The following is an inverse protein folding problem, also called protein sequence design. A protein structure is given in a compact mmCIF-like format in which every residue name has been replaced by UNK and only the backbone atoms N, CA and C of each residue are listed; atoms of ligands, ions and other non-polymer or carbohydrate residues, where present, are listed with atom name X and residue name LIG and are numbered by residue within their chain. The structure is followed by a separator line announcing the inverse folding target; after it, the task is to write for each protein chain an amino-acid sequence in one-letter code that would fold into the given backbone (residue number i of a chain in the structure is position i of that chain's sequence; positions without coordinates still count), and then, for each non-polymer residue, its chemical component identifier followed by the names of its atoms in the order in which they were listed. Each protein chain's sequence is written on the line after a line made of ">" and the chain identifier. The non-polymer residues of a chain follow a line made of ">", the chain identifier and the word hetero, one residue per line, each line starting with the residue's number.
data_IF_852757959965
#
_entry.id   IF_852757959965
#
_cell.length_a   1.000
_cell.length_b   1.000
_cell.length_c   1.000
_cell.angle_alpha   90.00
_cell.angle_beta   90.00
_cell.angle_gamma   90.00
#
_symmetry.space_group_name_H-M   'P 1'
#
loop_
_entity.id
_entity.type
_entity.pdbx_description
1 polymer ?
#
# COMPACT_ATOMS: atom_id res chain seq x y z
N UNK A 1 22.73 -71.43 52.69
CA UNK A 1 23.68 -70.28 51.99
C UNK A 1 22.87 -69.96 50.66
N UNK A 2 22.08 -68.88 50.78
CA UNK A 2 21.51 -68.27 49.72
C UNK A 2 22.32 -66.65 49.25
N UNK A 3 22.75 -67.19 48.02
CA UNK A 3 23.10 -65.64 47.50
C UNK A 3 21.95 -64.56 47.06
N UNK A 4 21.59 -63.48 47.29
CA UNK A 4 20.78 -62.62 46.46
C UNK A 4 21.88 -62.00 45.63
N UNK A 5 21.56 -62.37 43.96
CA UNK A 5 21.37 -61.68 42.95
C UNK A 5 20.62 -60.10 43.21
N UNK A 6 21.22 -59.12 43.30
CA UNK A 6 20.49 -57.60 43.14
C UNK A 6 20.67 -57.52 41.55
N UNK A 7 19.57 -57.58 40.50
CA UNK A 7 19.36 -57.18 39.07
C UNK A 7 19.43 -55.63 39.00
N UNK A 8 20.02 -54.95 39.16
CA UNK A 8 19.88 -53.84 39.05
C UNK A 8 19.55 -53.27 37.19
N UNK A 9 18.19 -52.47 37.57
CA UNK A 9 17.86 -52.70 35.80
C UNK A 9 18.01 -51.39 35.61
N UNK A 10 19.02 -50.71 34.72
CA UNK A 10 19.29 -49.70 34.36
C UNK A 10 18.17 -48.70 33.44
N UNK A 11 17.08 -48.44 33.50
CA UNK A 11 16.10 -47.50 32.93
C UNK A 11 16.74 -46.42 32.30
N UNK A 12 17.09 -46.55 30.93
CA UNK A 12 17.13 -45.43 29.79
C UNK A 12 16.62 -44.87 29.54
N UNK A 13 16.15 -43.76 30.18
CA UNK A 13 15.34 -42.59 29.52
C UNK A 13 15.70 -42.05 28.63
N UNK A 14 15.25 -42.53 27.32
CA UNK A 14 15.25 -41.79 26.00
C UNK A 14 14.84 -40.10 25.72
N UNK A 15 15.13 -39.40 26.32
CA UNK A 15 13.99 -37.98 26.30
C UNK A 15 14.17 -37.77 24.67
N UNK A 16 13.28 -38.14 23.85
CA UNK A 16 12.90 -37.14 22.49
C UNK A 16 13.00 -35.89 22.69
N UNK A 17 13.89 -34.99 21.95
CA UNK A 17 13.86 -33.69 22.06
C UNK A 17 13.11 -33.66 20.46
N UNK A 18 11.74 -33.11 20.82
CA UNK A 18 10.79 -32.78 19.42
C UNK A 18 11.39 -31.22 19.21
N UNK A 19 12.47 -30.91 18.43
CA UNK A 19 12.79 -29.50 17.67
C UNK A 19 11.26 -29.67 16.75
N UNK A 20 10.22 -28.85 17.22
CA UNK A 20 9.57 -28.05 16.80
C UNK A 20 9.58 -26.76 15.96
N UNK A 21 10.73 -26.95 14.96
CA UNK A 21 10.70 -25.52 13.74
C UNK A 21 9.54 -25.43 13.58
N UNK A 22 9.00 -24.24 14.14
CA UNK A 22 8.01 -23.39 13.92
C UNK A 22 8.52 -22.82 12.66
N UNK A 23 8.06 -23.03 10.88
CA UNK A 23 7.88 -22.73 10.26
C UNK A 23 6.86 -21.48 10.08
N UNK A 24 7.64 -20.22 10.15
CA UNK A 24 7.34 -18.80 10.46
C UNK A 24 7.01 -18.34 8.91
N UNK A 25 5.60 -19.01 8.38
CA UNK A 25 5.69 -18.66 7.12
C UNK A 25 5.01 -16.82 7.61
N UNK A 26 6.10 -16.14 7.08
CA UNK A 26 6.06 -14.73 6.60
C UNK A 26 4.88 -14.70 5.54
N UNK A 27 3.38 -14.35 5.87
CA UNK A 27 2.58 -14.06 4.78
C UNK A 27 3.22 -12.24 5.15
N UNK A 28 3.58 -12.43 3.74
CA UNK A 28 3.99 -11.24 3.03
C UNK A 28 2.53 -10.02 3.35
N UNK A 29 2.06 -9.24 3.72
CA UNK A 29 1.10 -8.65 3.46
C UNK A 29 0.96 -8.08 2.40
N UNK A 30 0.03 -8.10 1.73
CA UNK A 30 -0.06 -7.01 0.88
C UNK A 30 -0.25 -5.37 1.44
N UNK A 31 0.83 -4.24 1.02
CA UNK A 31 0.29 -3.47 1.54
C UNK A 31 -0.07 -2.22 0.23
N UNK A 32 -0.14 -1.04 0.39
CA UNK A 32 -0.67 -0.21 -0.41
C UNK A 32 0.12 1.11 0.10
N UNK A 33 1.20 1.97 -0.63
CA UNK A 33 1.66 3.16 -0.10
C UNK A 33 1.52 4.08 -0.85
N UNK A 34 1.45 5.71 -0.70
CA UNK A 34 1.46 6.87 -1.59
C UNK A 34 2.05 7.56 -0.52
N UNK A 35 3.05 8.11 -1.39
CA UNK A 35 4.43 8.98 -1.18
C UNK A 35 3.83 10.20 -1.67
N UNK A 36 3.26 10.31 -2.60
CA UNK A 36 2.21 12.00 -3.05
C UNK A 36 1.31 11.45 -3.52
N UNK A 37 0.53 12.61 -2.81
CA UNK A 37 0.67 13.93 -1.90
C UNK A 37 1.05 12.61 -0.43
N UNK A 38 1.97 13.59 0.65
CA UNK A 38 1.81 12.88 1.85
C UNK A 38 0.57 13.36 2.51
N UNK A 39 0.25 13.06 3.55
CA UNK A 39 -0.77 13.25 4.73
C UNK A 39 -0.69 14.95 5.11
N UNK A 40 -2.18 15.54 4.69
CA UNK A 40 -1.75 17.21 5.32
C UNK A 40 -0.59 17.72 4.22
N UNK A 41 -0.19 17.29 3.35
CA UNK A 41 0.57 18.19 2.56
C UNK A 41 0.35 19.41 1.95
N UNK A 42 0.50 20.84 1.92
CA UNK A 42 0.01 21.36 0.88
C UNK A 42 0.49 22.15 -0.31
N UNK A 43 -0.76 21.66 -1.25
CA UNK A 43 -0.57 21.82 -2.72
C UNK A 43 -0.96 22.97 -3.43
N UNK A 44 -0.40 23.55 -4.63
CA UNK A 44 -1.27 24.76 -5.32
C UNK A 44 -3.17 23.98 -5.86
N UNK A 45 -3.76 24.92 -5.55
CA UNK A 45 -5.30 24.31 -5.71
C UNK A 45 -4.58 24.60 -7.80
N UNK A 46 -5.87 24.52 -8.13
CA UNK A 46 -6.56 24.51 -9.88
C UNK A 46 -5.60 23.55 -10.28
N UNK A 47 -4.64 22.86 -10.36
CA UNK A 47 -3.71 21.89 -11.51
C UNK A 47 -4.26 20.23 -11.10
N UNK A 48 -4.06 19.84 -11.41
CA UNK A 48 -3.78 17.94 -11.53
C UNK A 48 -2.41 17.84 -10.66
N UNK A 49 -2.71 16.60 -9.64
CA UNK A 49 -1.60 16.65 -8.72
C UNK A 49 -1.48 14.82 -9.20
N UNK A 50 0.23 15.36 -9.11
CA UNK A 50 0.99 13.52 -9.80
C UNK A 50 0.85 12.57 -8.01
N UNK A 51 0.20 11.63 -8.42
CA UNK A 51 0.16 10.94 -7.36
C UNK A 51 1.30 9.80 -7.56
N UNK A 52 2.12 9.24 -6.56
CA UNK A 52 3.41 8.33 -6.77
C UNK A 52 3.43 7.18 -5.96
N UNK A 53 3.32 5.70 -5.73
CA UNK A 53 3.02 4.76 -4.68
C UNK A 53 4.00 4.13 -5.33
N UNK A 54 3.28 2.84 -3.85
CA UNK A 54 3.89 1.31 -4.15
C UNK A 54 2.94 0.59 -4.25
N UNK A 55 3.10 -0.86 -4.57
CA UNK A 55 2.47 -1.77 -4.22
C UNK A 55 3.14 -3.12 -3.75
N UNK A 56 2.62 -4.10 -2.94
CA UNK A 56 3.54 -5.25 -3.14
C UNK A 56 2.70 -5.90 -4.12
N UNK A 57 3.25 -6.98 -5.14
CA UNK A 57 2.08 -7.78 -5.53
C UNK A 57 2.92 -8.93 -4.81
N UNK A 58 1.48 -9.22 -3.63
CA UNK A 58 1.27 -10.70 -2.99
C UNK A 58 1.19 -11.68 -4.04
N UNK A 59 2.26 -12.66 -3.51
CA UNK A 59 2.29 -14.17 -4.20
C UNK A 59 1.43 -14.79 -5.40
N UNK A 60 2.19 -15.63 -5.42
CA UNK A 60 1.57 -16.94 -6.25
C UNK A 60 -0.01 -17.40 -6.80
N UNK A 61 -0.45 -16.79 -6.29
CA UNK A 61 -2.06 -17.25 -5.91
C UNK A 61 -2.44 -16.10 -7.22
N UNK A 62 -2.42 -14.98 -7.41
CA UNK A 62 -2.94 -13.50 -7.67
C UNK A 62 -1.79 -13.07 -8.99
N UNK A 63 -2.63 -13.72 -10.25
CA UNK A 63 -2.18 -13.43 -11.54
C UNK A 63 -2.46 -12.25 -11.83
N UNK A 64 -3.01 -11.17 -11.75
CA UNK A 64 -3.35 -10.02 -12.25
C UNK A 64 -4.41 -8.66 -11.06
N UNK A 65 -3.55 -8.46 -10.43
CA UNK A 65 -3.20 -6.73 -10.08
C UNK A 65 -3.56 -5.73 -10.72
N UNK A 66 -3.88 -4.82 -10.32
CA UNK A 66 -4.15 -3.20 -10.29
C UNK A 66 -4.59 -2.31 -9.59
N UNK A 67 -3.69 -1.36 -9.83
CA UNK A 67 -3.94 -0.36 -8.74
C UNK A 67 -5.20 1.29 -9.63
N UNK A 68 -5.72 1.65 -8.90
CA UNK A 68 -6.62 2.57 -9.05
C UNK A 68 -6.87 3.33 -8.26
N UNK A 69 -6.66 4.61 -8.35
CA UNK A 69 -6.87 6.47 -7.44
C UNK A 69 -8.16 6.94 -8.00
N UNK A 70 -9.22 7.52 -7.19
CA UNK A 70 -9.90 8.48 -6.99
C UNK A 70 -9.56 9.34 -6.27
N UNK A 71 -9.94 11.09 -6.42
CA UNK A 71 -10.00 11.95 -5.78
C UNK A 71 -11.53 12.59 -5.47
N UNK A 72 -11.26 12.98 -4.06
CA UNK A 72 -12.75 13.55 -3.94
C UNK A 72 -13.54 13.14 -3.99
N UNK A 73 -13.95 11.47 -3.96
CA UNK A 73 -14.65 10.65 -4.71
C UNK A 73 -15.25 10.62 -5.90
N UNK A 74 -14.69 11.22 -7.35
CA UNK A 74 -14.84 11.59 -8.30
C UNK A 74 -14.18 9.95 -8.76
N UNK A 75 -15.01 9.09 -9.01
CA UNK A 75 -14.73 7.83 -10.00
C UNK A 75 -13.11 7.40 -10.20
N UNK A 76 -13.07 6.21 -9.77
CA UNK A 76 -11.63 5.67 -9.96
C UNK A 76 -11.27 5.80 -11.28
N UNK A 77 -9.46 6.10 -11.41
CA UNK A 77 -8.86 6.33 -12.63
C UNK A 77 -7.79 4.76 -12.40
N UNK A 78 -7.03 3.87 -13.55
CA UNK A 78 -6.10 3.51 -13.31
C UNK A 78 -4.75 4.21 -13.04
N UNK A 79 -4.21 3.76 -12.41
CA UNK A 79 -2.60 4.46 -12.65
C UNK A 79 -1.24 3.45 -13.53
N UNK A 80 -0.23 4.43 -13.73
CA UNK A 80 0.49 3.53 -14.88
C UNK A 80 1.88 2.81 -13.52
N UNK A 81 2.18 1.45 -14.02
CA UNK A 81 2.96 0.87 -13.93
C UNK A 81 4.19 1.79 -14.47
N UNK A 82 5.11 1.61 -13.22
CA UNK A 82 6.71 2.02 -13.58
C UNK A 82 7.68 1.20 -13.81
N UNK A 83 7.18 0.07 -13.80
CA UNK A 83 8.13 -1.38 -13.97
C UNK A 83 7.37 -2.13 -15.49
N UNK A 84 8.07 -3.27 -15.30
CA UNK A 84 7.68 -4.22 -16.03
C UNK A 84 5.86 -3.97 -16.25
N UNK A 85 5.37 -4.40 -17.44
CA UNK A 85 3.98 -4.16 -17.43
C UNK A 85 3.09 -4.93 -16.69
N UNK A 86 2.29 -4.61 -16.12
CA UNK A 86 1.12 -5.28 -14.84
C UNK A 86 2.13 -5.84 -13.86
N UNK A 87 3.24 -4.98 -13.23
CA UNK A 87 3.66 -4.65 -12.27
C UNK A 87 3.99 -3.62 -11.36
N UNK A 88 2.28 -3.35 -10.45
CA UNK A 88 2.61 -2.43 -9.74
C UNK A 88 3.40 -2.26 -8.71
N UNK A 89 4.42 -2.92 -8.50
CA UNK A 89 5.45 -2.23 -7.64
C UNK A 89 6.01 -0.97 -7.05
N UNK A 90 5.95 0.08 -8.01
CA UNK A 90 5.78 1.09 -8.19
C UNK A 90 4.98 1.61 -9.35
N UNK A 91 4.64 2.97 -8.92
CA UNK A 91 3.38 3.21 -9.89
C UNK A 91 3.15 5.07 -10.02
N UNK A 92 2.51 5.14 -10.85
CA UNK A 92 2.16 6.84 -11.09
C UNK A 92 1.07 7.20 -11.48
N UNK A 93 0.30 8.06 -10.98
CA UNK A 93 -1.13 8.36 -11.68
C UNK A 93 -0.76 9.52 -11.37
N UNK A 94 -2.64 10.41 -11.35
CA UNK A 94 -2.90 12.12 -11.54
C UNK A 94 -4.12 11.85 -10.88
N UNK A 95 -4.38 12.96 -9.88
CA UNK A 95 -5.55 13.25 -9.34
C UNK A 95 -6.64 13.15 -10.22
N UNK A 96 -8.10 12.46 -9.85
CA UNK A 96 -9.01 12.65 -11.27
C UNK A 96 -9.74 13.87 -11.57
N UNK A 97 -9.48 14.45 -10.55
CA UNK A 97 -9.99 16.38 -10.61
C UNK A 97 -8.77 17.03 -10.50
N UNK A 98 -8.84 18.59 -10.85
CA UNK A 98 -8.10 19.25 -10.45
C UNK A 98 -8.24 19.89 -8.79
N UNK A 99 -6.92 20.15 -7.99
CA UNK A 99 -6.54 20.26 -6.90
C UNK A 99 -8.15 21.42 -6.49
N UNK A 100 -8.70 21.35 -5.98
CA UNK A 100 -9.84 22.01 -4.70
C UNK A 100 -9.18 23.46 -3.72
N UNK A 101 -9.29 24.23 -4.11
CA UNK A 101 -8.47 25.20 -2.47
C UNK A 101 -9.94 24.30 -1.13
N UNK A 102 -8.68 24.26 -0.14
CA UNK A 102 -8.80 23.28 1.02
C UNK A 102 -9.00 21.89 1.25
N UNK A 103 -9.60 20.95 1.49
CA UNK A 103 -8.97 19.58 2.00
C UNK A 103 -9.75 19.05 0.83
N UNK A 104 -8.68 18.06 0.27
CA UNK A 104 -8.77 17.31 -0.75
C UNK A 104 -8.11 15.57 -0.12
N UNK A 105 -8.98 14.83 -0.97
CA UNK A 105 -8.58 13.59 -0.48
C UNK A 105 -8.47 12.80 -1.67
N UNK A 106 -6.72 11.77 -1.64
CA UNK A 106 -6.70 11.15 -2.61
C UNK A 106 -7.02 9.61 -2.07
N UNK A 107 -7.34 8.50 -2.38
CA UNK A 107 -7.81 7.41 -2.44
C UNK A 107 -7.00 6.24 -3.15
N UNK A 108 -6.58 5.49 -2.99
CA UNK A 108 -5.24 4.30 -3.67
C UNK A 108 -5.98 3.29 -3.52
N UNK A 109 -6.78 2.11 -4.39
CA UNK A 109 -7.27 1.10 -4.42
C UNK A 109 -6.19 0.01 -4.82
N UNK A 110 -5.87 -1.00 -4.32
CA UNK A 110 -4.96 -2.08 -5.32
C UNK A 110 -5.96 -3.17 -5.35
N UNK A 111 -6.41 -3.98 -6.29
CA UNK A 111 -6.85 -5.00 -6.68
C UNK A 111 -6.44 -5.99 -7.11
N UNK A 112 -6.48 -7.26 -6.39
CA UNK A 112 -6.02 -8.55 -7.12
C UNK A 112 -6.83 -9.39 -7.43
N UNK A 113 -6.59 -9.94 -8.48
CA UNK A 113 -7.98 -10.69 -9.23
C UNK A 113 -7.41 -12.75 -9.21
N UNK A 114 -7.70 -13.75 -9.26
CA UNK A 114 -7.90 -14.93 -9.47
C UNK A 114 -7.45 -14.80 -10.83
N UNK A 115 -6.46 -15.83 -10.87
CA UNK A 115 -6.23 -16.55 -12.53
C UNK A 115 -7.50 -16.82 -13.26
N UNK A 116 -8.31 -17.35 -12.53
CA UNK A 116 -9.88 -17.27 -13.47
C UNK A 116 -10.94 -16.68 -12.61
N UNK A 117 -11.68 -15.40 -13.66
CA UNK A 117 -12.78 -14.83 -12.58
C UNK A 117 -12.39 -13.31 -12.75
N UNK A 118 -13.66 -12.32 -13.17
CA UNK A 118 -13.84 -11.06 -12.84
C UNK A 118 -13.77 -10.06 -11.83
N UNK A 119 -13.93 -10.83 -10.66
CA UNK A 119 -13.96 -10.37 -8.90
C UNK A 119 -12.94 -10.75 -8.69
N UNK A 120 -12.66 -9.66 -7.82
CA UNK A 120 -11.24 -9.41 -7.26
C UNK A 120 -11.59 -10.26 -5.85
N UNK A 121 -10.59 -10.68 -5.28
CA UNK A 121 -10.47 -11.50 -4.44
C UNK A 121 -9.49 -10.86 -3.38
N UNK A 122 -9.00 -9.88 -3.52
CA UNK A 122 -8.14 -9.21 -2.59
C UNK A 122 -8.18 -7.72 -3.10
N UNK A 123 -8.92 -7.00 -1.69
CA UNK A 123 -8.84 -5.43 -2.31
C UNK A 123 -8.26 -4.61 -0.95
N UNK A 124 -7.14 -3.55 -1.21
CA UNK A 124 -7.08 -2.92 -0.34
C UNK A 124 -7.06 -1.23 -0.59
N UNK A 125 -7.38 -0.78 0.16
CA UNK A 125 -7.43 0.99 0.18
C UNK A 125 -6.76 1.59 1.25
N UNK A 126 -5.99 2.66 0.85
CA UNK A 126 -5.19 3.73 1.44
C UNK A 126 -5.94 5.30 0.90
N UNK A 127 -6.25 6.20 1.87
CA UNK A 127 -6.36 7.56 2.32
C UNK A 127 -5.78 8.30 2.27
N UNK A 128 -5.33 9.09 1.22
CA UNK A 128 -4.64 10.78 2.02
C UNK A 128 -5.31 11.92 1.74
N UNK A 129 -5.20 12.90 2.90
CA UNK A 129 -5.62 14.09 2.66
C UNK A 129 -4.28 14.84 2.99
N UNK A 130 -4.95 16.20 1.89
CA UNK A 130 -3.82 17.04 1.99
C UNK A 130 -4.91 18.43 1.37
N UNK A 131 -3.73 19.42 1.52
CA UNK A 131 -4.67 20.67 1.43
C UNK A 131 -4.35 21.63 0.10
N UNK A 132 -5.37 21.86 -0.44
CA UNK A 132 -5.34 22.78 -1.82
C UNK A 132 -4.77 24.29 -1.27
N UNK A 133 -4.08 25.17 -1.57
CA UNK A 133 -3.62 26.69 -1.50
C UNK A 133 -4.54 27.58 -2.49
N UNK A 134 -5.00 28.45 -2.12
CA UNK A 134 -4.46 29.24 -3.57
C UNK A 134 -3.93 29.78 -3.74
N UNK A 135 -3.38 30.00 -4.69
CA UNK A 135 -1.77 31.07 -4.96
C UNK A 135 -2.73 32.34 -5.78
N UNK A 136 -2.49 33.23 -4.87
CA UNK A 136 -2.96 34.39 -5.20
C UNK A 136 -2.17 35.14 -6.18
N UNK A 137 -2.02 34.78 -7.47
CA UNK A 137 -1.45 35.68 -8.47
C UNK A 137 -1.54 36.86 -8.66
N UNK A 138 -0.43 37.48 -7.85
CA UNK A 138 -0.70 39.07 -7.08
C UNK A 138 -0.80 39.81 -8.15
N UNK A 139 -1.91 40.70 -8.60
CA UNK A 139 -2.18 41.69 -9.31
C UNK A 139 -1.02 42.22 -9.18
N UNK A 140 0.36 42.91 -10.37
CA UNK A 140 0.86 43.96 -9.82
C UNK A 140 -0.18 45.47 -9.49
N UNK A 141 -0.19 45.64 -8.33
CA UNK A 141 -0.60 46.88 -7.68
C UNK A 141 -0.07 47.60 -8.54
N UNK A 142 -0.47 48.60 -9.84
CA UNK A 142 0.32 49.51 -10.29
C UNK A 142 -0.02 50.61 -8.99
N UNK A 143 1.16 51.41 -9.14
CA UNK A 143 1.05 52.36 -8.03
C UNK A 143 0.37 53.92 -8.87
N UNK A 144 -0.69 53.97 -8.68
CA UNK A 144 -1.39 55.47 -8.67
C UNK A 144 -0.39 56.42 -8.61
N UNK A 145 0.27 57.02 -9.47
CA UNK A 145 0.88 58.45 -9.45
C UNK A 145 -0.22 59.35 -8.57
N UNK A 146 -0.07 60.00 -7.72
CA UNK A 146 -1.04 61.68 -7.19
C UNK A 146 -0.61 62.65 -8.71
N UNK A 147 -1.74 62.88 -9.21
CA UNK A 147 -1.45 64.15 -9.83
C UNK A 147 -1.67 65.33 -8.83
#
# INVERSE_FOLDING_TARGET
>A
MQKNETALLFATITTAILVLTSISTSSSSAYLKIFSPKQGQQVPAGSFLPVIGTSTQSNATHTKCNVQLQTNQHGYKPVQPLGPAGTYTNWKGTTSEPVKAGINQVEGQYMCFPATGTTPNFIKHLVRNFTGIQTNSGIPVVPTVPH
#
